data_IF_877637879594
#
_entry.id   IF_877637879594
#
_cell.length_a   1.000
_cell.length_b   1.000
_cell.length_c   1.000
_cell.angle_alpha   90.00
_cell.angle_beta   90.00
_cell.angle_gamma   90.00
#
_symmetry.space_group_name_H-M   'P 1'
#
loop_
_entity.id
_entity.type
_entity.pdbx_description
1 polymer ?
#
# COMPACT_ATOMS: atom_id res chain seq x y z
N UNK A 1 -18.90 -6.27 30.34
CA UNK A 1 -18.48 -7.85 30.21
C UNK A 1 -16.96 -7.59 29.98
N UNK A 2 -16.27 -7.45 28.49
CA UNK A 2 -15.22 -7.35 27.86
C UNK A 2 -14.10 -6.67 29.37
N UNK A 3 -14.38 -5.57 30.32
CA UNK A 3 -13.41 -5.15 30.90
C UNK A 3 -13.65 -6.39 32.22
N UNK A 4 -14.89 -7.25 32.27
CA UNK A 4 -14.73 -8.28 33.60
C UNK A 4 -13.63 -9.37 32.99
N UNK A 5 -13.62 -9.82 31.41
CA UNK A 5 -12.61 -10.31 30.99
C UNK A 5 -11.13 -10.27 31.35
N UNK A 6 -10.80 -8.80 31.39
CA UNK A 6 -9.51 -8.21 31.07
C UNK A 6 -8.83 -8.36 32.72
N UNK A 7 -9.88 -8.00 33.73
CA UNK A 7 -9.80 -7.60 35.05
C UNK A 7 -9.71 -9.17 35.64
N UNK A 8 -10.32 -10.26 35.13
CA UNK A 8 -10.72 -11.56 35.92
C UNK A 8 -10.44 -12.85 35.31
N UNK A 9 -9.73 -12.58 34.02
CA UNK A 9 -9.34 -13.42 33.16
C UNK A 9 -8.28 -14.43 33.36
N UNK A 10 -7.27 -14.38 34.05
CA UNK A 10 -6.53 -14.90 34.90
C UNK A 10 -7.22 -16.10 35.97
N UNK A 11 -8.50 -15.73 36.16
CA UNK A 11 -9.06 -16.92 36.84
C UNK A 11 -9.68 -17.91 36.34
N UNK A 12 -9.71 -17.50 34.97
CA UNK A 12 -10.51 -18.70 34.26
C UNK A 12 -9.78 -19.95 33.71
N UNK A 13 -10.40 -21.10 33.20
CA UNK A 13 -9.91 -22.38 32.46
C UNK A 13 -9.96 -21.78 31.36
N UNK A 14 -9.16 -22.92 30.73
CA UNK A 14 -9.39 -22.82 29.20
C UNK A 14 -10.37 -23.36 28.50
N UNK A 15 -11.31 -23.97 29.27
CA UNK A 15 -12.38 -24.30 28.33
C UNK A 15 -13.91 -23.49 28.70
N UNK A 16 -13.55 -22.42 29.95
CA UNK A 16 -14.19 -21.16 29.47
C UNK A 16 -14.05 -20.27 28.96
N UNK A 17 -12.78 -19.60 28.44
CA UNK A 17 -12.35 -18.80 27.56
C UNK A 17 -12.89 -19.45 26.06
N UNK A 18 -13.39 -20.34 25.95
CA UNK A 18 -13.71 -21.15 24.15
C UNK A 18 -15.53 -20.45 24.81
N UNK A 19 -15.99 -20.95 25.93
CA UNK A 19 -17.39 -20.96 26.14
C UNK A 19 -18.09 -19.39 25.78
N UNK A 20 -17.37 -18.50 26.20
CA UNK A 20 -17.37 -17.47 26.64
C UNK A 20 -16.98 -16.56 25.12
N UNK A 21 -15.92 -16.99 24.56
CA UNK A 21 -15.85 -16.27 22.88
C UNK A 21 -16.57 -16.91 21.93
N UNK A 22 -17.27 -18.02 22.25
CA UNK A 22 -18.70 -18.82 21.58
C UNK A 22 -19.72 -17.58 21.33
N UNK A 23 -19.55 -17.18 22.75
CA UNK A 23 -21.15 -16.52 23.23
C UNK A 23 -20.83 -14.93 22.43
N UNK A 24 -19.27 -14.12 22.61
CA UNK A 24 -18.95 -13.43 22.46
C UNK A 24 -19.03 -13.23 20.63
N UNK A 25 -18.58 -14.20 19.99
CA UNK A 25 -18.41 -13.68 18.32
C UNK A 25 -19.98 -14.19 17.92
N UNK A 26 -20.89 -14.10 18.78
CA UNK A 26 -22.44 -14.46 18.65
C UNK A 26 -22.86 -12.44 18.28
N UNK A 27 -22.08 -11.85 18.87
CA UNK A 27 -22.12 -10.28 18.47
C UNK A 27 -22.31 -10.20 16.81
N UNK A 28 -21.84 -10.87 16.10
CA UNK A 28 -21.70 -10.58 14.94
C UNK A 28 -22.74 -12.13 14.37
N UNK A 29 -23.28 -12.63 14.42
CA UNK A 29 -24.39 -13.57 14.11
C UNK A 29 -25.84 -12.73 13.48
N UNK A 30 -25.88 -11.60 14.58
CA UNK A 30 -26.95 -10.73 13.72
C UNK A 30 -26.94 -9.95 12.70
N UNK A 31 -25.77 -10.56 11.85
CA UNK A 31 -25.51 -9.48 10.54
C UNK A 31 -25.90 -10.51 9.30
N UNK A 32 -26.44 -12.31 10.09
CA UNK A 32 -26.56 -13.11 9.03
C UNK A 32 -28.70 -13.14 8.91
N UNK A 33 -28.93 -11.98 9.24
CA UNK A 33 -30.33 -12.16 9.31
C UNK A 33 -30.99 -10.69 8.27
N UNK A 34 -31.62 -10.93 7.06
CA UNK A 34 -31.98 -10.13 5.69
C UNK A 34 -32.54 -9.00 6.19
N UNK A 35 -33.40 -8.53 6.81
CA UNK A 35 -34.43 -7.76 7.02
C UNK A 35 -34.03 -6.22 7.41
N UNK A 36 -33.23 -5.34 7.91
CA UNK A 36 -32.97 -4.08 8.62
C UNK A 36 -31.42 -3.94 7.54
N UNK A 37 -31.27 -3.11 6.37
CA UNK A 37 -29.95 -2.77 5.87
C UNK A 37 -29.25 -1.50 6.38
N UNK A 38 -30.09 -0.67 7.11
CA UNK A 38 -29.59 0.44 7.63
C UNK A 38 -29.08 0.56 9.05
N UNK A 39 -29.94 -0.24 9.86
CA UNK A 39 -29.68 -0.75 11.13
C UNK A 39 -28.23 -1.64 10.87
N UNK A 40 -28.06 -2.32 10.19
CA UNK A 40 -27.00 -3.31 9.65
C UNK A 40 -25.81 -2.35 9.30
N UNK A 41 -25.89 -1.72 9.14
CA UNK A 41 -24.91 -0.20 9.03
C UNK A 41 -24.64 0.43 10.08
N UNK A 42 -25.10 0.73 10.67
CA UNK A 42 -25.01 1.44 12.10
C UNK A 42 -24.37 0.08 13.04
N UNK A 43 -25.10 -1.05 13.12
CA UNK A 43 -24.26 -1.78 13.83
C UNK A 43 -23.01 -2.54 13.69
N UNK A 44 -22.68 -2.10 12.48
CA UNK A 44 -21.29 -2.61 12.06
C UNK A 44 -20.58 -1.65 12.64
N UNK A 45 -20.45 -0.34 12.10
CA UNK A 45 -19.71 1.06 12.64
C UNK A 45 -19.65 1.10 13.92
N UNK A 46 -20.48 0.82 14.84
CA UNK A 46 -20.56 1.00 16.21
C UNK A 46 -20.26 -0.28 17.02
N UNK A 47 -21.55 -1.33 17.11
CA UNK A 47 -21.33 -2.45 18.18
C UNK A 47 -20.03 -3.08 17.54
N UNK A 48 -20.28 -4.09 16.11
CA UNK A 48 -19.31 -4.48 15.84
C UNK A 48 -17.81 -4.18 15.81
N UNK A 49 -17.91 -2.96 15.54
CA UNK A 49 -16.48 -2.39 15.72
C UNK A 49 -15.36 -2.47 17.13
N UNK A 50 -16.64 -1.56 17.87
CA UNK A 50 -15.89 -2.17 19.30
C UNK A 50 -15.76 -3.47 19.73
N UNK A 51 -16.49 -4.22 19.27
CA UNK A 51 -16.27 -5.56 19.86
C UNK A 51 -15.54 -6.53 19.25
N UNK A 52 -14.91 -6.06 17.99
CA UNK A 52 -13.86 -6.44 17.30
C UNK A 52 -12.55 -5.65 18.01
N UNK A 53 -12.57 -4.59 18.46
CA UNK A 53 -11.22 -4.12 19.28
C UNK A 53 -11.39 -4.62 20.50
N UNK A 54 -12.21 -4.84 21.38
CA UNK A 54 -12.44 -5.55 22.40
C UNK A 54 -12.05 -7.07 22.99
N UNK A 55 -11.95 -7.60 21.29
CA UNK A 55 -11.85 -8.99 21.37
C UNK A 55 -10.64 -9.37 21.41
N UNK A 56 -9.48 -7.98 20.24
CA UNK A 56 -8.13 -8.50 20.06
C UNK A 56 -7.38 -7.73 21.21
N UNK A 57 -8.27 -7.18 21.94
CA UNK A 57 -7.19 -6.38 23.85
C UNK A 57 -7.47 -8.06 24.44
N UNK A 58 -8.69 -8.29 24.59
CA UNK A 58 -8.40 -9.61 25.77
C UNK A 58 -7.60 -10.71 24.87
N UNK A 59 -7.75 -10.47 23.87
CA UNK A 59 -6.47 -11.71 22.82
C UNK A 59 -5.12 -11.30 23.11
N UNK A 60 -4.71 -10.14 23.06
CA UNK A 60 -3.67 -9.68 23.04
C UNK A 60 -2.98 -9.88 24.54
N UNK A 61 -3.90 -9.51 25.79
CA UNK A 61 -3.75 -9.41 27.21
C UNK A 61 -3.49 -11.08 27.59
N UNK A 62 -4.16 -11.87 27.13
CA UNK A 62 -4.08 -13.31 27.72
C UNK A 62 -3.56 -14.33 26.33
N UNK A 63 -2.69 -13.66 25.36
CA UNK A 63 -2.18 -14.66 24.27
C UNK A 63 -1.82 -16.05 24.82
N UNK A 64 -1.40 -16.02 25.50
CA UNK A 64 -0.64 -17.48 26.11
C UNK A 64 -1.72 -18.58 26.94
N UNK A 65 -2.25 -18.51 26.89
CA UNK A 65 -3.80 -19.20 27.21
C UNK A 65 -4.66 -19.49 26.18
N UNK A 66 -4.89 -17.76 25.21
CA UNK A 66 -5.89 -17.68 24.28
C UNK A 66 -5.51 -18.26 22.92
N UNK A 67 -3.96 -18.19 22.48
CA UNK A 67 -3.33 -18.51 21.17
C UNK A 67 -3.17 -20.63 20.70
N UNK A 68 -3.91 -20.93 22.04
CA UNK A 68 -4.09 -22.07 21.46
C UNK A 68 -5.48 -23.08 21.36
N UNK A 69 -6.17 -21.74 21.90
CA UNK A 69 -7.50 -22.13 21.75
C UNK A 69 -8.44 -21.32 20.30
N UNK A 70 -8.01 -20.03 20.45
CA UNK A 70 -9.30 -19.04 19.61
C UNK A 70 -8.05 -18.64 18.70
N UNK A 71 -6.94 -18.61 18.15
CA UNK A 71 -6.07 -18.28 17.32
C UNK A 71 -6.74 -18.30 15.67
N UNK A 72 -7.41 -19.24 15.31
CA UNK A 72 -7.62 -19.83 14.58
C UNK A 72 -9.50 -18.71 14.21
N UNK A 73 -10.25 -18.71 15.44
CA UNK A 73 -11.64 -18.26 15.45
C UNK A 73 -11.25 -16.53 15.52
N UNK A 74 -10.15 -16.46 15.94
CA UNK A 74 -9.65 -14.70 15.63
C UNK A 74 -9.51 -14.21 14.50
N UNK A 75 -8.15 -14.81 13.85
CA UNK A 75 -7.98 -14.71 11.96
C UNK A 75 -9.35 -15.04 11.21
N UNK A 76 -10.17 -15.62 11.46
CA UNK A 76 -11.00 -16.30 10.79
C UNK A 76 -12.25 -14.79 11.12
N UNK A 77 -12.35 -14.00 12.17
CA UNK A 77 -13.42 -12.95 12.77
C UNK A 77 -12.56 -12.16 12.12
N UNK A 78 -10.95 -11.55 11.85
CA UNK A 78 -10.56 -10.57 11.06
C UNK A 78 -10.72 -10.94 9.49
N UNK A 79 -10.39 -11.75 9.05
CA UNK A 79 -10.64 -11.90 7.79
C UNK A 79 -12.44 -11.68 7.51
N UNK A 80 -13.25 -11.98 7.98
CA UNK A 80 -14.51 -11.46 8.05
C UNK A 80 -14.94 -10.37 7.86
N UNK A 81 -14.90 -9.62 8.86
CA UNK A 81 -14.48 -8.04 9.04
C UNK A 81 -14.04 -7.48 8.09
N UNK A 82 -13.19 -8.09 7.09
CA UNK A 82 -12.10 -7.00 6.44
C UNK A 82 -13.09 -7.29 4.97
N UNK A 83 -13.90 -8.41 4.93
CA UNK A 83 -14.78 -9.09 3.59
C UNK A 83 -16.41 -7.89 3.91
N UNK A 84 -16.20 -7.02 4.95
CA UNK A 84 -17.63 -6.41 4.63
C UNK A 84 -17.63 -5.30 4.03
N UNK A 85 -19.01 -5.26 3.62
CA UNK A 85 -18.90 -4.25 2.36
C UNK A 85 -19.26 -2.57 3.40
N UNK A 86 -19.05 -2.55 4.31
CA UNK A 86 -18.86 -1.71 4.99
C UNK A 86 -17.50 -1.36 5.43
N UNK A 87 -17.22 -0.19 5.28
CA UNK A 87 -15.49 0.52 5.26
C UNK A 87 -14.80 0.96 6.77
N UNK A 88 -15.64 1.47 7.28
CA UNK A 88 -14.76 0.66 9.13
C UNK A 88 -14.82 0.08 9.54
N UNK A 89 -15.48 -1.03 9.23
CA UNK A 89 -15.42 -2.17 10.17
C UNK A 89 -13.91 -2.85 9.03
N UNK A 90 -14.46 -2.92 7.74
CA UNK A 90 -13.04 -3.38 7.06
C UNK A 90 -11.76 -2.98 7.61
N UNK A 91 -11.66 -1.35 7.73
CA UNK A 91 -10.34 -1.04 8.06
C UNK A 91 -10.31 -1.22 9.87
N UNK A 92 -10.88 -1.40 10.00
CA UNK A 92 -10.69 -2.20 12.02
C UNK A 92 -10.20 -3.21 11.63
N UNK A 93 -10.73 -4.30 11.28
CA UNK A 93 -10.20 -5.44 11.01
C UNK A 93 -8.85 -5.69 10.22
N UNK A 94 -7.82 -4.64 9.65
CA UNK A 94 -6.80 -4.92 9.34
C UNK A 94 -6.02 -3.76 10.39
N UNK A 95 -6.69 -2.81 11.24
CA UNK A 95 -5.99 -2.15 12.15
C UNK A 95 -5.98 -3.04 13.56
N UNK A 96 -6.83 -3.97 13.72
CA UNK A 96 -6.48 -4.60 14.58
C UNK A 96 -6.07 -6.04 14.23
N UNK A 97 -5.62 -6.44 13.07
CA UNK A 97 -4.37 -7.45 12.95
C UNK A 97 -3.27 -6.67 12.79
N UNK A 98 -3.11 -5.77 12.66
CA UNK A 98 -1.53 -4.96 12.94
C UNK A 98 -1.65 -4.89 14.31
N UNK A 99 -2.28 -4.46 15.16
CA UNK A 99 -1.84 -4.12 16.31
C UNK A 99 -1.50 -5.35 17.11
N UNK A 100 -2.71 -6.82 16.86
CA UNK A 100 -2.26 -8.05 17.40
C UNK A 100 -0.69 -8.42 17.33
N UNK A 101 -0.65 -8.23 16.34
CA UNK A 101 0.52 -8.47 15.70
C UNK A 101 1.73 -7.79 15.71
N UNK A 102 1.58 -6.77 16.02
CA UNK A 102 2.67 -5.63 16.79
C UNK A 102 2.76 -5.62 18.26
N UNK A 103 2.08 -6.06 19.08
CA UNK A 103 2.19 -6.11 20.49
C UNK A 103 2.55 -7.62 20.74
N UNK A 104 2.34 -8.18 19.82
CA UNK A 104 2.78 -9.92 20.29
C UNK A 104 3.58 -10.64 19.59
N UNK A 105 4.29 -10.33 18.48
CA UNK A 105 4.69 -10.81 17.38
C UNK A 105 6.35 -11.64 17.48
N UNK A 106 6.86 -10.99 18.89
CA UNK A 106 7.52 -11.64 20.08
C UNK A 106 7.90 -12.82 20.16
N UNK A 107 6.15 -12.95 20.80
CA UNK A 107 5.90 -14.08 21.57
C UNK A 107 5.25 -15.23 20.38
N UNK A 108 5.12 -14.98 19.04
CA UNK A 108 5.01 -15.75 18.58
C UNK A 108 5.51 -16.99 18.09
N UNK A 109 5.31 -18.46 18.02
CA UNK A 109 5.30 -19.23 17.55
C UNK A 109 5.92 -19.10 15.67
N UNK A 110 6.94 -20.03 15.04
CA UNK A 110 7.19 -20.22 13.36
C UNK A 110 5.78 -20.72 13.39
N UNK A 111 4.33 -21.67 13.54
CA UNK A 111 3.65 -21.96 13.38
C UNK A 111 2.55 -20.36 13.41
N UNK A 112 2.80 -19.75 14.55
CA UNK A 112 1.68 -18.53 14.53
C UNK A 112 1.93 -17.60 13.50
N UNK A 113 3.16 -17.58 13.22
CA UNK A 113 3.48 -16.54 11.96
C UNK A 113 3.71 -17.16 10.85
N UNK A 114 3.43 -18.53 10.35
CA UNK A 114 2.78 -19.18 9.48
C UNK A 114 1.38 -18.88 9.15
N UNK A 115 0.40 -18.95 10.14
CA UNK A 115 -0.80 -18.89 10.74
C UNK A 115 -1.03 -17.21 9.99
N UNK A 116 0.07 -16.34 10.60
CA UNK A 116 -0.46 -15.03 10.24
C UNK A 116 -0.05 -14.24 9.01
N UNK A 117 0.75 -14.87 8.28
CA UNK A 117 1.21 -14.70 6.96
C UNK A 117 0.22 -15.26 6.12
N UNK A 118 -0.23 -16.78 6.68
CA UNK A 118 -1.30 -16.72 5.52
C UNK A 118 -2.63 -16.08 5.87
N UNK A 119 -3.24 -16.13 7.06
CA UNK A 119 -4.13 -14.56 7.32
C UNK A 119 -4.30 -13.54 6.20
N UNK A 120 -3.10 -12.67 6.01
CA UNK A 120 -2.79 -11.96 5.39
C UNK A 120 -2.92 -11.86 3.88
N UNK A 121 -2.02 -13.10 3.77
CA UNK A 121 -2.63 -13.63 2.46
C UNK A 121 -3.57 -14.11 1.82
N UNK A 122 -4.44 -14.17 2.23
CA UNK A 122 -5.90 -14.48 2.30
C UNK A 122 -7.01 -13.29 1.96
N UNK A 123 -6.18 -12.55 3.02
CA UNK A 123 -7.16 -10.95 2.97
C UNK A 123 -6.95 -10.18 1.92
N UNK A 124 -5.19 -10.53 1.68
CA UNK A 124 -5.05 -9.62 0.13
C UNK A 124 -5.85 -10.05 -0.93
N UNK A 125 -5.47 -11.63 -1.00
CA UNK A 125 -6.25 -12.32 -2.45
C UNK A 125 -7.65 -11.92 -2.42
N UNK A 126 -8.70 -12.08 -1.48
CA UNK A 126 -9.81 -11.51 -1.87
C UNK A 126 -10.25 -10.02 -2.05
N UNK A 127 -9.44 -9.09 -1.30
CA UNK A 127 -9.81 -7.75 -1.53
C UNK A 127 -9.03 -7.30 -2.60
N UNK A 128 -8.60 -7.66 -3.44
CA UNK A 128 -8.07 -7.17 -4.93
C UNK A 128 -9.38 -6.65 -5.60
N UNK A 129 -9.44 -5.71 -6.08
CA UNK A 129 -10.62 -5.16 -6.84
C UNK A 129 -11.01 -5.51 -8.72
N UNK A 130 -10.72 -7.05 -8.42
CA UNK A 130 -10.22 -7.39 -10.38
C UNK A 130 -11.34 -6.87 -11.10
N UNK A 131 -12.77 -6.41 -10.41
CA UNK A 131 -13.66 -5.95 -11.72
C UNK A 131 -13.09 -4.67 -12.25
N UNK A 132 -12.52 -4.21 -11.42
CA UNK A 132 -12.17 -2.10 -12.16
C UNK A 132 -11.10 -2.68 -13.35
N UNK A 133 -10.68 -3.74 -13.61
CA UNK A 133 -9.96 -4.29 -14.91
C UNK A 133 -11.15 -4.49 -16.15
N UNK A 134 -12.57 -5.15 -15.85
CA UNK A 134 -12.96 -6.04 -16.39
C UNK A 134 -14.49 -5.32 -16.48
N UNK A 135 -14.70 -4.31 -15.92
CA UNK A 135 -15.85 -3.54 -15.77
C UNK A 135 -16.11 -3.11 -17.15
N UNK A 136 -17.40 -3.26 -17.62
CA UNK A 136 -17.93 -2.65 -18.58
C UNK A 136 -19.71 -1.99 -18.37
N UNK A 137 -20.39 -0.96 -19.50
CA UNK A 137 -21.55 -0.06 -19.39
C UNK A 137 -22.57 -1.62 -20.01
N UNK A 138 -23.62 -2.23 -18.84
CA UNK A 138 -24.74 -2.29 -19.39
C UNK A 138 -25.51 -2.66 -20.32
N UNK A 139 -25.07 -2.37 -21.81
CA UNK A 139 -26.16 -1.93 -22.80
C UNK A 139 -25.60 -1.40 -23.75
N UNK A 140 -23.93 -1.67 -24.03
CA UNK A 140 -23.37 -0.75 -25.30
C UNK A 140 -22.79 -1.67 -26.48
N UNK A 141 -24.09 -2.55 -26.80
CA UNK A 141 -23.88 -2.47 -28.51
C UNK A 141 -22.64 -1.86 -29.15
N UNK A 142 -21.59 -2.46 -29.62
CA UNK A 142 -20.63 -2.47 -30.49
C UNK A 142 -21.42 -1.22 -31.29
N UNK A 143 -21.40 -0.03 -31.12
CA UNK A 143 -21.10 0.80 -32.28
C UNK A 143 -19.96 1.33 -32.55
N UNK A 144 -19.20 0.90 -33.41
CA UNK A 144 -18.04 1.10 -34.18
C UNK A 144 -17.76 2.99 -34.04
N UNK A 145 -16.77 3.12 -33.64
CA UNK A 145 -16.82 4.96 -33.66
C UNK A 145 -17.08 5.74 -34.99
N UNK A 146 -18.03 5.80 -35.79
CA UNK A 146 -17.46 7.06 -36.96
C UNK A 146 -17.00 8.01 -36.30
N UNK A 147 -15.91 8.78 -37.46
CA UNK A 147 -14.69 9.26 -37.49
C UNK A 147 -15.68 10.77 -37.48
N UNK A 148 -15.33 11.25 -36.11
CA UNK A 148 -16.21 12.45 -35.78
C UNK A 148 -15.05 13.58 -34.97
N UNK A 149 -14.17 13.76 -36.09
CA UNK A 149 -13.01 14.52 -35.53
C UNK A 149 -12.89 15.95 -34.41
N UNK A 150 -13.31 16.18 -33.41
CA UNK A 150 -13.54 17.58 -32.97
C UNK A 150 -13.59 17.85 -31.49
N UNK A 151 -14.42 16.78 -30.78
CA UNK A 151 -14.96 16.92 -29.46
C UNK A 151 -13.87 15.78 -28.52
N UNK A 152 -13.39 15.03 -29.15
CA UNK A 152 -12.59 14.02 -27.81
C UNK A 152 -11.46 14.89 -27.46
N UNK A 153 -10.36 15.50 -28.36
CA UNK A 153 -9.19 16.92 -27.73
C UNK A 153 -9.80 17.57 -26.40
N UNK A 154 -11.14 18.25 -26.50
CA UNK A 154 -11.57 18.59 -25.87
C UNK A 154 -11.86 18.15 -24.06
N UNK A 155 -12.24 16.72 -24.27
CA UNK A 155 -12.50 15.74 -22.96
C UNK A 155 -10.87 15.92 -22.29
N UNK A 156 -9.79 15.41 -23.08
CA UNK A 156 -8.49 15.41 -22.71
C UNK A 156 -8.12 15.75 -22.21
N UNK A 157 -8.42 17.44 -22.59
CA UNK A 157 -7.57 18.37 -22.26
C UNK A 157 -8.47 18.67 -20.94
N UNK A 158 -9.45 18.45 -20.49
CA UNK A 158 -9.99 18.82 -19.66
C UNK A 158 -9.65 17.74 -18.28
N UNK A 159 -9.31 16.47 -18.44
CA UNK A 159 -8.96 15.67 -18.30
C UNK A 159 -7.69 15.41 -17.50
N UNK A 160 -7.07 16.64 -17.17
CA UNK A 160 -5.69 16.66 -16.51
C UNK A 160 -5.61 16.20 -14.98
N UNK A 161 -6.55 16.74 -14.78
CA UNK A 161 -6.61 16.05 -12.87
C UNK A 161 -7.43 14.95 -12.58
N UNK A 162 -6.43 13.98 -13.20
CA UNK A 162 -6.84 12.32 -12.03
C UNK A 162 -6.99 12.63 -10.57
N UNK A 163 -7.53 11.87 -10.05
CA UNK A 163 -7.53 11.66 -8.60
C UNK A 163 -7.46 10.42 -8.15
N UNK A 164 -6.59 10.27 -7.45
CA UNK A 164 -6.03 8.84 -6.27
C UNK A 164 -7.42 8.24 -5.71
N UNK A 165 -7.45 7.17 -5.62
CA UNK A 165 -8.60 6.74 -4.86
C UNK A 165 -8.63 6.48 -3.46
N UNK A 166 -7.67 6.84 -3.23
CA UNK A 166 -7.24 6.64 -1.63
C UNK A 166 -7.24 8.22 -0.98
N UNK A 167 -7.61 8.86 -1.94
CA UNK A 167 -7.90 10.51 -1.70
C UNK A 167 -8.93 10.81 -1.03
N UNK A 168 -9.68 10.67 -0.08
CA UNK A 168 -10.83 11.03 0.73
C UNK A 168 -12.02 11.99 0.06
N UNK A 169 -13.10 11.17 -0.30
CA UNK A 169 -13.92 12.11 -0.43
C UNK A 169 -15.02 12.56 1.37
N UNK A 170 -14.27 13.90 1.53
CA UNK A 170 -14.72 14.34 2.63
C UNK A 170 -15.81 15.10 2.58
N UNK A 171 -17.07 15.11 3.33
CA UNK A 171 -18.08 15.54 2.82
C UNK A 171 -17.44 16.90 3.82
N UNK A 172 -18.00 17.89 2.97
CA UNK A 172 -17.26 19.28 2.92
C UNK A 172 -18.28 19.39 4.41
N UNK A 173 -17.16 19.99 5.25
CA UNK A 173 -17.84 20.82 6.72
C UNK A 173 -18.32 22.01 6.39
N UNK A 174 -19.67 22.01 6.65
CA UNK A 174 -20.24 23.76 6.74
C UNK A 174 -19.67 24.16 7.32
N UNK A 175 -18.39 25.04 6.58
CA UNK A 175 -17.48 26.00 7.46
C UNK A 175 -18.79 26.88 7.67
N UNK A 176 -18.96 27.24 8.88
CA UNK A 176 -19.81 28.19 9.81
C UNK A 176 -19.17 29.39 9.84
N UNK A 177 -19.01 30.61 8.69
CA UNK A 177 -18.63 31.60 8.93
C UNK A 177 -19.96 32.89 8.62
N UNK A 178 -20.33 33.32 9.34
CA UNK A 178 -21.19 34.72 8.86
C UNK A 178 -22.05 35.07 8.53
N UNK A 179 -23.28 35.47 9.01
CA UNK A 179 -24.58 36.26 8.91
C UNK A 179 -23.91 37.82 8.42
N UNK A 180 -24.62 38.17 6.79
CA UNK A 180 -24.60 39.41 7.02
C UNK A 180 -25.64 39.80 5.28
N UNK A 181 -26.80 40.25 5.55
CA UNK A 181 -27.76 39.96 4.62
C UNK A 181 -27.62 41.31 3.91
N UNK A 182 -27.59 40.86 2.18
CA UNK A 182 -27.98 41.98 1.11
C UNK A 182 -29.23 41.45 0.57
N UNK A 183 -30.06 42.37 0.04
CA UNK A 183 -31.17 41.89 -0.52
C UNK A 183 -30.95 41.94 -1.85
N UNK A 184 -31.88 40.91 -2.37
CA UNK A 184 -32.65 41.46 -4.09
C UNK A 184 -32.14 40.63 -5.06
N UNK A 185 -33.11 40.02 -5.77
CA UNK A 185 -33.22 39.83 -7.69
C UNK A 185 -32.96 38.59 -7.83
N UNK A 186 -34.77 38.17 -8.70
CA UNK A 186 -34.86 36.45 -8.86
C UNK A 186 -34.34 35.83 -9.33
N UNK A 187 -34.45 34.40 -9.63
CA UNK A 187 -34.23 33.56 -10.71
C UNK A 187 -34.05 33.29 -12.08
N UNK A 188 -32.89 33.03 -12.23
CA UNK A 188 -32.94 31.69 -13.33
C UNK A 188 -32.54 30.62 -13.05
N UNK A 189 -33.37 29.25 -12.46
CA UNK A 189 -32.51 27.97 -12.43
C UNK A 189 -32.84 27.25 -14.02
N UNK A 190 -31.77 27.61 -14.69
CA UNK A 190 -31.40 26.44 -15.63
C UNK A 190 -30.77 25.44 -15.45
N UNK A 191 -31.16 24.42 -14.50
CA UNK A 191 -30.20 23.52 -14.11
C UNK A 191 -30.39 22.02 -15.27
N UNK A 192 -28.43 22.70 -15.47
CA UNK A 192 -28.42 21.67 -17.25
C UNK A 192 -28.73 19.91 -15.91
N UNK A 193 -29.49 19.41 -16.95
CA UNK A 193 -30.08 18.20 -16.65
C UNK A 193 -29.50 17.06 -17.84
N UNK A 194 -27.91 17.01 -17.56
CA UNK A 194 -27.70 15.62 -18.30
C UNK A 194 -25.99 15.50 -17.41
N UNK A 195 -26.63 14.33 -16.53
CA UNK A 195 -25.62 13.63 -15.74
C UNK A 195 -26.25 11.95 -15.82
N UNK A 196 -25.11 11.31 -16.59
CA UNK A 196 -24.98 9.88 -16.50
C UNK A 196 -25.31 9.60 -14.89
N UNK A 197 -26.08 9.05 -14.22
CA UNK A 197 -26.30 8.43 -13.22
C UNK A 197 -26.13 6.98 -13.28
N UNK A 198 -24.78 6.58 -12.40
CA UNK A 198 -24.55 5.31 -12.70
C UNK A 198 -25.99 4.42 -12.13
N UNK A 199 -26.16 3.45 -12.93
CA UNK A 199 -27.51 2.48 -12.60
C UNK A 199 -27.66 1.96 -10.98
N UNK A 200 -28.38 2.07 -10.46
CA UNK A 200 -28.47 1.30 -9.28
C UNK A 200 -28.14 0.11 -8.66
N UNK A 201 -27.32 -0.95 -9.47
CA UNK A 201 -26.66 -1.97 -9.24
C UNK A 201 -25.09 -1.62 -9.05
N UNK A 202 -24.54 -0.51 -10.28
CA UNK A 202 -23.16 -0.28 -10.51
C UNK A 202 -22.79 0.60 -9.28
N UNK A 203 -23.58 1.77 -8.84
CA UNK A 203 -23.55 2.45 -7.43
C UNK A 203 -23.20 1.14 -6.37
N UNK A 204 -24.06 -0.23 -5.86
CA UNK A 204 -23.32 -0.76 -4.89
C UNK A 204 -22.11 -1.77 -5.43
N UNK A 205 -22.18 -1.62 -6.56
CA UNK A 205 -20.67 -2.43 -6.80
C UNK A 205 -19.61 -1.38 -6.93
N UNK A 206 -20.01 -0.29 -7.14
CA UNK A 206 -18.48 0.87 -7.08
C UNK A 206 -18.20 0.92 -5.89
N UNK A 207 -19.09 0.77 -4.66
CA UNK A 207 -18.82 1.10 -3.40
C UNK A 207 -18.26 -0.06 -2.72
N UNK A 208 -18.71 -1.13 -3.18
CA UNK A 208 -17.84 -2.36 -2.60
C UNK A 208 -16.35 -2.64 -3.37
N UNK A 209 -15.89 -2.18 -4.14
CA UNK A 209 -14.66 -1.91 -4.99
C UNK A 209 -13.66 -0.68 -4.47
N UNK A 210 -14.28 0.44 -4.06
CA UNK A 210 -13.86 1.67 -3.54
C UNK A 210 -13.37 1.21 -2.12
N UNK A 211 -14.34 0.22 -1.27
CA UNK A 211 -13.88 -0.54 -0.11
C UNK A 211 -12.65 -1.66 -0.40
N UNK A 212 -12.77 -2.20 -1.14
CA UNK A 212 -11.52 -2.74 -2.03
C UNK A 212 -10.30 -2.32 -1.96
N UNK A 213 -10.55 -1.14 -3.13
CA UNK A 213 -8.83 -0.48 -2.78
C UNK A 213 -8.41 0.29 -1.81
N UNK A 214 -9.11 1.14 -0.85
CA UNK A 214 -9.14 1.55 0.43
C UNK A 214 -8.10 0.26 1.23
N UNK A 215 -9.07 -0.99 1.53
CA UNK A 215 -8.24 -1.84 2.36
C UNK A 215 -6.90 -2.67 1.77
N UNK A 216 -6.61 -2.68 0.46
CA UNK A 216 -5.76 -3.30 0.30
C UNK A 216 -4.85 -2.00 0.07
N UNK A 217 -4.61 -0.59 0.15
CA UNK A 217 -3.68 0.30 0.63
C UNK A 217 -3.23 0.18 2.27
N UNK A 218 -4.53 0.13 2.99
CA UNK A 218 -4.33 -0.69 4.50
C UNK A 218 -3.60 -1.66 4.52
N UNK A 219 -3.52 -2.59 4.03
CA UNK A 219 -2.99 -3.52 4.38
C UNK A 219 -1.56 -3.66 3.63
N UNK A 220 -1.03 -2.90 2.86
CA UNK A 220 0.21 -2.51 2.54
C UNK A 220 0.92 -1.97 3.27
N UNK A 221 0.30 -0.96 3.97
CA UNK A 221 0.32 -0.18 5.26
C UNK A 221 0.48 -1.31 6.73
N UNK A 222 0.03 -2.14 6.49
CA UNK A 222 0.31 -3.11 7.36
C UNK A 222 1.26 -4.14 7.39
N UNK A 223 1.28 -4.67 6.55
CA UNK A 223 2.55 -5.45 6.41
C UNK A 223 3.87 -4.73 6.10
N UNK A 224 4.22 -3.35 6.22
CA UNK A 224 4.88 -2.17 6.30
C UNK A 224 5.18 -2.00 7.56
N UNK A 225 4.50 -1.57 8.85
CA UNK A 225 4.26 -1.41 9.80
C UNK A 225 4.99 -2.73 10.61
N UNK A 226 4.39 -4.01 10.33
CA UNK A 226 4.24 -4.84 11.01
C UNK A 226 6.06 -5.18 10.53
N UNK A 227 6.76 -5.46 9.35
CA UNK A 227 7.73 -5.79 9.07
C UNK A 227 8.97 -4.59 9.66
N UNK A 228 8.54 -3.22 9.91
CA UNK A 228 9.69 -2.62 9.66
C UNK A 228 9.40 -1.40 10.96
N UNK A 229 7.99 -1.55 12.10
CA UNK A 229 7.71 -0.80 12.68
C UNK A 229 7.42 0.42 12.18
N UNK A 230 5.61 0.97 12.60
CA UNK A 230 4.92 2.03 12.46
C UNK A 230 5.87 3.48 12.77
N UNK A 231 6.09 3.96 11.20
CA UNK A 231 6.47 5.21 10.58
C UNK A 231 7.96 5.59 10.50
N UNK A 232 8.36 4.22 10.49
CA UNK A 232 9.62 3.72 10.06
C UNK A 232 10.24 4.28 9.05
N UNK A 233 9.48 3.61 8.14
CA UNK A 233 10.02 3.53 6.46
C UNK A 233 9.02 4.88 5.92
N UNK A 234 8.36 6.18 6.57
CA UNK A 234 8.66 6.98 5.99
C UNK A 234 9.25 8.00 6.78
N UNK A 235 9.89 7.56 7.92
CA UNK A 235 11.37 8.39 8.23
C UNK A 235 11.90 8.40 7.55
N UNK A 236 12.69 6.70 6.55
CA UNK A 236 13.66 6.79 6.19
C UNK A 236 13.34 7.15 4.88
N UNK A 237 12.32 7.48 4.12
CA UNK A 237 11.80 8.22 2.97
C UNK A 237 12.19 9.69 3.02
N UNK A 238 11.78 10.02 3.98
CA UNK A 238 12.45 11.59 4.16
C UNK A 238 13.95 11.96 4.70
N UNK A 239 14.31 10.76 5.13
CA UNK A 239 15.87 10.76 5.20
C UNK A 239 16.72 10.70 4.61
N UNK A 240 16.34 9.78 3.64
CA UNK A 240 16.68 9.17 1.78
C UNK A 240 16.90 11.24 1.47
N UNK A 241 15.29 11.66 1.07
CA UNK A 241 15.52 12.83 0.40
C UNK A 241 16.06 14.51 1.00
N UNK A 242 16.36 14.10 2.61
CA UNK A 242 17.15 14.66 2.66
C UNK A 242 18.99 14.50 2.81
N UNK A 243 19.33 13.50 2.58
CA UNK A 243 20.10 13.07 2.06
C UNK A 243 20.60 12.97 0.64
N UNK A 244 19.86 13.23 0.23
CA UNK A 244 20.30 13.56 -1.42
C UNK A 244 20.05 15.22 -1.30
N UNK A 245 19.67 16.31 -0.92
CA UNK A 245 19.34 17.26 -0.91
C UNK A 245 20.49 18.33 -0.29
N UNK A 246 21.87 17.36 0.32
CA UNK A 246 22.66 17.83 0.97
C UNK A 246 24.36 17.92 0.31
N UNK A 247 24.10 17.29 -0.88
CA UNK A 247 25.01 16.43 -1.80
C UNK A 247 26.29 15.98 -0.90
N UNK A 248 26.12 15.50 0.55
CA UNK A 248 26.64 14.74 1.12
C UNK A 248 27.67 13.42 0.65
N UNK A 249 29.01 13.75 0.39
CA UNK A 249 30.00 12.39 -0.34
C UNK A 249 29.63 11.50 0.62
N UNK A 250 29.59 11.56 1.85
CA UNK A 250 29.34 10.81 3.19
C UNK A 250 27.66 9.87 3.16
N UNK A 251 27.23 9.07 2.98
CA UNK A 251 25.86 8.71 2.58
C UNK A 251 26.22 7.28 3.36
N UNK A 252 26.62 7.66 5.08
CA UNK A 252 26.64 6.98 6.39
C UNK A 252 25.02 7.79 6.90
N UNK A 253 24.49 7.49 6.31
CA UNK A 253 23.02 7.11 7.28
C UNK A 253 22.81 6.07 7.89
N UNK A 254 23.08 6.20 8.96
CA UNK A 254 23.05 4.78 9.92
C UNK A 254 21.69 5.30 10.64
N UNK A 255 20.91 4.56 10.48
CA UNK A 255 19.69 4.48 11.00
C UNK A 255 19.63 3.65 11.77
N UNK A 256 19.97 3.86 13.00
CA UNK A 256 19.57 3.01 14.20
C UNK A 256 18.18 2.65 14.18
N UNK A 257 18.09 1.60 13.25
CA UNK A 257 16.66 0.86 12.79
C UNK A 257 16.60 -0.82 12.91
N UNK A 258 17.51 -1.13 12.52
CA UNK A 258 17.72 -2.71 12.68
C UNK A 258 17.11 -3.39 13.36
N UNK A 259 16.82 -3.01 14.75
CA UNK A 259 16.19 -4.24 14.98
C UNK A 259 14.53 -3.95 15.98
N UNK A 260 13.79 -2.74 14.87
CA UNK A 260 12.20 -2.68 14.93
C UNK A 260 11.60 -2.93 14.33
N UNK A 261 10.70 -3.79 14.65
CA UNK A 261 9.33 -4.34 13.88
C UNK A 261 9.34 -5.73 14.05
N UNK A 262 9.15 -6.95 13.27
CA UNK A 262 8.86 -7.99 13.26
C UNK A 262 9.39 -9.16 12.44
N UNK A 263 10.52 -8.65 11.32
CA UNK A 263 11.20 -8.91 10.71
C UNK A 263 12.32 -9.85 11.25
N UNK A 264 12.73 -9.79 12.70
CA UNK A 264 13.75 -11.07 12.94
C UNK A 264 12.96 -11.86 13.29
N UNK A 265 11.52 -11.78 13.36
CA UNK A 265 10.58 -13.01 13.93
C UNK A 265 10.60 -13.62 12.67
N UNK A 266 10.11 -13.27 11.31
CA UNK A 266 10.09 -13.71 9.91
C UNK A 266 11.01 -14.60 9.47
N UNK A 267 10.40 -15.98 8.88
CA UNK A 267 11.48 -16.70 7.91
C UNK A 267 11.55 -16.51 6.81
N UNK A 268 12.60 -16.66 5.62
CA UNK A 268 12.99 -15.94 4.68
C UNK A 268 11.60 -16.65 3.78
N UNK A 269 10.88 -17.48 4.17
CA UNK A 269 9.93 -18.11 3.81
C UNK A 269 8.40 -17.14 3.61
N UNK A 270 8.63 -16.43 4.79
CA UNK A 270 7.10 -15.50 5.14
C UNK A 270 7.30 -14.48 4.97
N UNK A 271 8.53 -13.77 4.57
CA UNK A 271 9.04 -12.18 4.16
C UNK A 271 8.65 -12.98 2.45
N UNK A 272 8.95 -13.82 1.95
CA UNK A 272 8.74 -13.97 0.70
C UNK A 272 7.19 -13.97 0.24
N UNK A 273 6.21 -15.04 1.05
CA UNK A 273 4.71 -14.55 1.42
C UNK A 273 4.40 -13.38 1.05
N UNK A 274 4.84 -12.52 2.20
CA UNK A 274 4.38 -11.07 2.43
C UNK A 274 4.74 -10.39 1.11
N UNK A 275 5.85 -10.48 0.61
CA UNK A 275 6.36 -9.19 -0.76
C UNK A 275 5.74 -10.17 -1.81
N UNK A 276 4.75 -11.29 -2.17
CA UNK A 276 4.38 -11.61 -3.12
C UNK A 276 2.83 -10.76 -3.33
N UNK A 277 2.48 -11.19 -2.00
CA UNK A 277 1.08 -9.59 -1.50
C UNK A 277 1.45 -8.69 -2.66
N UNK A 278 2.60 -8.58 -1.90
CA UNK A 278 3.03 -6.54 -2.25
C UNK A 278 3.51 -6.53 -3.83
N UNK A 279 3.78 -7.43 -4.17
CA UNK A 279 3.80 -7.67 -6.02
C UNK A 279 2.89 -7.85 -6.46
N UNK A 280 1.98 -8.47 -6.16
CA UNK A 280 0.62 -8.98 -7.03
C UNK A 280 -0.28 -7.65 -6.96
N UNK A 281 -0.75 -7.18 -5.25
CA UNK A 281 -1.26 -5.62 -5.33
C UNK A 281 -0.38 -4.38 -6.44
N UNK A 282 1.15 -4.43 -6.06
CA UNK A 282 1.36 -3.43 -7.65
C UNK A 282 1.46 -4.21 -8.50
N UNK A 283 1.28 -5.22 -9.28
CA UNK A 283 1.05 -5.22 -10.52
C UNK A 283 -0.68 -5.18 -10.72
N UNK A 284 -1.46 -5.10 -9.65
CA UNK A 284 -2.77 -5.01 -10.61
C UNK A 284 -3.13 -3.24 -10.68
N UNK A 285 -2.44 -2.37 -9.37
CA UNK A 285 -2.67 -1.36 -9.40
C UNK A 285 -1.67 -0.47 -10.86
N UNK A 286 -0.53 -1.10 -11.23
CA UNK A 286 0.05 -0.60 -12.12
C UNK A 286 -1.30 -1.14 -13.38
N UNK A 287 -1.14 -2.08 -13.70
CA UNK A 287 -2.44 -2.71 -14.94
C UNK A 287 -3.23 -1.55 -14.88
N UNK A 288 -4.24 -1.26 -13.55
CA UNK A 288 -5.31 -0.53 -13.90
C UNK A 288 -4.75 1.05 -13.95
N UNK A 289 -3.85 1.63 -13.70
CA UNK A 289 -3.17 3.16 -13.75
C UNK A 289 -3.16 3.29 -15.45
N UNK A 290 -2.06 1.81 -16.37
CA UNK A 290 -2.16 2.10 -17.26
C UNK A 290 -2.99 2.09 -18.21
N UNK A 291 -3.68 1.64 -17.94
CA UNK A 291 -5.48 1.32 -19.09
C UNK A 291 -6.23 2.32 -18.74
N UNK A 292 -6.16 3.36 -19.85
CA UNK A 292 -6.36 4.49 -20.28
C UNK A 292 -7.95 4.55 -20.51
N UNK A 293 -8.21 3.36 -21.64
CA UNK A 293 -9.38 3.37 -21.53
C UNK A 293 -10.28 3.12 -20.32
N UNK A 294 -9.89 1.70 -20.08
CA UNK A 294 -10.64 1.42 -18.56
C UNK A 294 -10.88 2.45 -17.26
N UNK A 295 -10.02 3.24 -17.43
CA UNK A 295 -10.25 4.33 -16.57
C UNK A 295 -11.32 5.53 -16.74
N UNK A 296 -11.18 5.66 -17.96
CA UNK A 296 -12.16 6.72 -18.73
C UNK A 296 -13.24 5.94 -18.83
N UNK A 297 -13.46 4.60 -18.91
CA UNK A 297 -15.10 4.29 -18.71
C UNK A 297 -15.75 4.46 -17.79
N UNK A 298 -14.71 3.93 -16.10
CA UNK A 298 -15.41 4.27 -15.33
C UNK A 298 -15.36 5.79 -14.82
N UNK A 299 -14.93 6.38 -14.69
CA UNK A 299 -14.74 7.94 -14.94
C UNK A 299 -16.67 7.93 -15.76
N UNK A 300 -16.48 8.01 -16.76
CA UNK A 300 -17.44 8.03 -17.60
C UNK A 300 -18.72 7.57 -16.67
N UNK A 301 -18.79 6.47 -15.84
CA UNK A 301 -20.17 5.50 -15.46
C UNK A 301 -20.01 6.32 -14.06
N UNK A 302 -19.34 7.00 -13.58
CA UNK A 302 -19.04 7.95 -12.19
C UNK A 302 -18.62 7.01 -10.96
N UNK A 303 -17.79 6.48 -11.12
CA UNK A 303 -17.21 5.61 -10.14
C UNK A 303 -16.60 6.09 -9.32
N UNK A 304 -15.39 7.52 -9.26
CA UNK A 304 -15.15 8.14 -8.35
C UNK A 304 -15.37 9.27 -8.60
N UNK A 305 -16.53 10.21 -8.87
CA UNK A 305 -17.10 11.61 -8.93
C UNK A 305 -16.74 11.99 -9.98
N UNK A 306 -15.90 13.51 -10.28
CA UNK A 306 -15.92 13.99 -11.23
C UNK A 306 -14.65 14.14 -12.43
N UNK A 307 -13.95 13.01 -11.12
CA UNK A 307 -12.41 12.91 -12.11
C UNK A 307 -12.15 11.65 -12.35
N UNK A 308 -11.11 11.27 -13.46
CA UNK A 308 -10.02 10.44 -13.49
C UNK A 308 -9.49 9.75 -12.52
N UNK A 309 -10.52 8.65 -12.51
CA UNK A 309 -9.25 7.47 -11.07
C UNK A 309 -8.37 6.86 -11.10
N UNK A 310 -7.06 7.26 -10.32
CA UNK A 310 -6.34 6.07 -10.22
C UNK A 310 -5.71 5.12 -8.75
N UNK A 311 -4.90 4.17 -8.86
CA UNK A 311 -4.05 3.99 -7.82
C UNK A 311 -2.52 3.83 -7.17
N UNK A 312 -2.26 5.40 -7.69
CA UNK A 312 -0.75 5.77 -7.72
C UNK A 312 -0.25 5.64 -6.17
N UNK A 313 -1.20 5.89 -4.78
CA UNK A 313 -0.15 5.36 -4.19
C UNK A 313 -0.64 3.77 -3.71
N UNK A 314 -1.48 3.13 -4.05
CA UNK A 314 -1.51 1.34 -3.83
C UNK A 314 0.05 0.92 -5.19
N UNK A 315 -0.13 1.74 -6.25
CA UNK A 315 1.34 1.13 -6.89
C UNK A 315 2.37 1.74 -6.41
N UNK A 316 2.39 2.74 -5.65
CA UNK A 316 4.21 2.88 -5.46
C UNK A 316 4.56 2.10 -3.90
N UNK A 317 3.46 2.64 -2.80
CA UNK A 317 3.91 1.89 -1.46
C UNK A 317 3.41 0.51 -1.57
N UNK A 318 3.00 -0.29 -2.53
CA UNK A 318 3.18 -1.54 -2.24
C UNK A 318 4.52 -1.99 -2.65
N UNK A 319 4.96 -1.25 -4.02
CA UNK A 319 6.53 -1.21 -4.51
C UNK A 319 7.62 -1.36 -3.83
N UNK A 320 7.51 0.12 -3.13
CA UNK A 320 8.21 0.82 -1.76
C UNK A 320 8.59 -0.25 -0.66
N UNK A 321 7.09 -1.04 -0.19
CA UNK A 321 6.97 -2.03 1.02
C UNK A 321 8.07 -3.37 0.50
N UNK A 322 7.85 -3.89 -0.50
CA UNK A 322 8.54 -4.71 -1.22
C UNK A 322 9.81 -4.78 -1.54
N UNK A 323 10.24 -3.31 -2.34
CA UNK A 323 12.02 -3.27 -2.68
C UNK A 323 12.38 -3.02 -1.00
N UNK A 324 11.98 -2.49 0.24
CA UNK A 324 12.06 -2.13 1.46
C UNK A 324 12.42 -4.04 2.10
N UNK A 325 11.40 -4.91 1.82
CA UNK A 325 12.03 -6.23 2.51
C UNK A 325 13.32 -6.95 1.82
N UNK A 326 12.98 -6.76 0.42
CA UNK A 326 13.89 -7.76 -0.29
C UNK A 326 15.42 -6.84 -0.10
N UNK A 327 15.51 -5.47 -0.23
CA UNK A 327 16.77 -4.99 0.29
C UNK A 327 17.21 -5.09 1.38
N UNK A 328 16.35 -5.42 2.77
CA UNK A 328 16.68 -5.77 4.16
C UNK A 328 17.38 -7.19 4.02
N UNK A 329 16.68 -7.80 3.31
CA UNK A 329 16.67 -9.75 3.18
C UNK A 329 18.42 -9.81 2.37
N UNK A 330 18.33 -8.76 1.70
CA UNK A 330 19.86 -8.61 0.69
C UNK A 330 21.26 -8.01 1.47
N UNK A 331 20.68 -7.73 2.09
CA UNK A 331 21.77 -7.23 3.23
C UNK A 331 21.71 -7.86 4.73
N UNK A 332 21.41 -8.67 5.01
CA UNK A 332 20.98 -9.15 5.65
C UNK A 332 22.06 -10.65 6.23
N UNK A 333 22.68 -10.56 6.99
CA UNK A 333 24.05 -11.52 7.21
C UNK A 333 23.25 -12.90 7.78
N UNK A 334 22.06 -12.81 8.46
CA UNK A 334 21.58 -14.02 8.62
C UNK A 334 20.69 -14.83 7.65
N UNK A 335 20.52 -14.41 6.45
CA UNK A 335 19.58 -14.69 5.38
C UNK A 335 20.61 -15.19 4.22
N UNK A 336 21.82 -15.56 4.36
CA UNK A 336 22.73 -15.73 3.00
C UNK A 336 22.04 -17.18 2.33
N UNK A 337 21.42 -17.80 2.59
CA UNK A 337 20.51 -19.15 2.37
C UNK A 337 19.57 -18.60 1.31
N UNK A 338 19.28 -17.79 1.17
CA UNK A 338 18.20 -16.65 0.26
C UNK A 338 18.98 -15.68 -0.70
N UNK A 339 19.64 -15.13 -0.13
CA UNK A 339 20.41 -14.00 -1.36
C UNK A 339 20.33 -14.16 -2.92
N UNK A 340 20.93 -15.48 -2.91
CA UNK A 340 20.56 -16.09 -4.55
C UNK A 340 19.44 -15.29 -4.80
N UNK A 341 18.12 -16.43 -4.47
CA UNK A 341 16.47 -16.21 -4.70
C UNK A 341 16.19 -14.24 -4.32
N UNK A 342 16.56 -14.19 -3.31
CA UNK A 342 16.53 -12.29 -3.41
C UNK A 342 17.06 -11.30 -4.55
N UNK A 343 18.30 -11.80 -4.69
CA UNK A 343 19.15 -11.00 -5.69
C UNK A 343 18.52 -10.99 -7.15
N UNK A 344 18.01 -12.40 -7.29
CA UNK A 344 17.16 -12.68 -8.70
C UNK A 344 15.78 -11.68 -8.85
N UNK A 345 15.00 -12.28 -7.98
CA UNK A 345 13.93 -10.85 -7.21
C UNK A 345 14.07 -9.57 -7.44
N UNK A 346 14.97 -9.16 -6.61
CA UNK A 346 15.53 -7.84 -6.94
C UNK A 346 15.49 -7.09 -8.01
N UNK A 347 16.39 -8.28 -8.85
CA UNK A 347 16.98 -7.77 -10.25
C UNK A 347 15.64 -7.28 -11.00
N UNK A 348 14.83 -8.31 -11.39
CA UNK A 348 13.67 -8.52 -12.13
C UNK A 348 12.62 -7.32 -12.00
N UNK A 349 12.57 -7.16 -10.77
CA UNK A 349 11.61 -5.71 -9.72
C UNK A 349 12.01 -4.71 -10.43
N UNK A 350 13.60 -4.60 -10.01
CA UNK A 350 13.73 -3.16 -10.31
C UNK A 350 14.07 -2.91 -11.48
N UNK A 351 14.08 -3.80 -12.33
CA UNK A 351 14.19 -3.79 -13.99
C UNK A 351 13.08 -2.84 -14.57
N UNK A 352 11.85 -4.07 -13.86
CA UNK A 352 10.78 -3.89 -14.65
C UNK A 352 10.01 -2.50 -13.95
N UNK A 353 10.39 -1.82 -13.10
CA UNK A 353 10.15 -0.63 -11.98
C UNK A 353 10.80 0.26 -13.33
N UNK A 354 11.83 0.28 -13.55
CA UNK A 354 12.81 1.43 -14.11
C UNK A 354 12.20 1.23 -15.80
N UNK A 355 12.22 0.47 -16.24
CA UNK A 355 11.16 0.26 -17.72
C UNK A 355 9.57 0.58 -17.39
N UNK A 356 9.17 0.65 -16.55
CA UNK A 356 7.94 1.07 -16.66
C UNK A 356 7.85 2.78 -16.42
N UNK A 357 8.69 2.88 -15.47
CA UNK A 357 8.87 4.12 -15.26
C UNK A 357 9.52 4.84 -16.41
N UNK A 358 10.11 4.53 -17.44
CA UNK A 358 10.39 5.16 -19.13
C UNK A 358 9.21 5.22 -19.77
N UNK A 359 8.16 4.64 -19.16
CA UNK A 359 6.67 4.30 -20.47
C UNK A 359 5.55 5.30 -20.00
N UNK A 360 6.07 5.98 -18.40
CA UNK A 360 5.12 6.95 -17.87
C UNK A 360 4.94 8.26 -18.98
N UNK A 361 3.99 8.90 -19.14
CA UNK A 361 3.55 10.01 -20.27
C UNK A 361 3.60 11.23 -19.28
N UNK A 362 2.85 10.31 -18.45
CA UNK A 362 2.20 11.65 -17.29
C UNK A 362 2.78 12.03 -16.09
N UNK A 363 3.56 13.51 -16.18
CA UNK A 363 4.13 13.98 -15.19
C UNK A 363 4.00 13.97 -13.87
N UNK A 364 2.29 14.01 -13.35
CA UNK A 364 1.98 13.79 -11.97
C UNK A 364 2.33 12.12 -11.82
N UNK A 365 1.99 11.44 -12.69
CA UNK A 365 2.41 9.73 -11.94
C UNK A 365 4.25 9.72 -11.56
N UNK A 366 5.29 10.40 -12.70
CA UNK A 366 6.09 10.80 -12.63
C UNK A 366 6.93 11.08 -11.17
N UNK A 367 6.21 12.01 -10.79
CA UNK A 367 5.70 12.55 -9.76
C UNK A 367 6.23 11.54 -8.48
N UNK A 368 5.16 11.06 -8.73
CA UNK A 368 4.57 10.06 -7.34
C UNK A 368 5.51 8.72 -6.96
N UNK A 369 6.69 8.63 -8.59
CA UNK A 369 7.52 7.53 -8.90
C UNK A 369 8.63 8.20 -7.63
N UNK A 370 8.69 9.46 -7.73
CA UNK A 370 10.35 9.76 -6.99
C UNK A 370 10.69 9.42 -5.60
N UNK A 371 9.85 9.09 -4.93
CA UNK A 371 10.29 8.79 -3.31
C UNK A 371 11.02 6.87 -3.82
N UNK A 372 10.16 6.45 -4.91
CA UNK A 372 10.40 5.03 -5.05
C UNK A 372 11.49 4.97 -5.45
N UNK A 373 11.87 5.78 -6.60
CA UNK A 373 13.44 6.17 -7.04
C UNK A 373 14.47 6.62 -6.66
N UNK A 374 14.50 7.18 -5.20
CA UNK A 374 15.04 7.55 -4.39
C UNK A 374 15.45 6.26 -3.37
N UNK A 375 14.29 5.82 -2.70
CA UNK A 375 14.32 4.42 -2.15
C UNK A 375 15.64 2.97 -3.06
N UNK A 376 14.99 2.96 -4.29
CA UNK A 376 15.44 1.90 -5.07
C UNK A 376 17.05 2.49 -5.26
N UNK A 377 17.44 3.60 -5.59
CA UNK A 377 19.03 4.00 -5.88
C UNK A 377 19.86 4.04 -4.85
N UNK A 378 19.52 4.73 -3.86
CA UNK A 378 19.48 4.73 -2.62
C UNK A 378 19.99 3.17 -1.81
N UNK A 379 19.34 2.61 -1.80
CA UNK A 379 19.16 1.35 -1.47
C UNK A 379 20.83 0.30 -2.36
N UNK A 380 20.42 0.18 -3.60
CA UNK A 380 21.57 0.19 -4.31
C UNK A 380 23.31 0.46 -3.98
N UNK A 381 23.30 2.00 -3.76
CA UNK A 381 24.19 2.46 -3.68
C UNK A 381 24.68 1.67 -2.31
N UNK A 382 24.09 0.86 -1.12
CA UNK A 382 24.62 0.55 0.27
C UNK A 382 24.71 -1.07 0.08
N UNK A 383 24.72 -1.28 -1.08
CA UNK A 383 24.87 -3.02 -1.04
C UNK A 383 26.36 -3.10 -1.40
N UNK A 384 27.08 -4.27 -0.89
CA UNK A 384 28.84 -4.48 -1.13
C UNK A 384 28.85 -4.64 -2.47
N UNK A 385 30.50 -4.29 -3.07
CA UNK A 385 30.68 -3.94 -3.98
C UNK A 385 30.19 -4.90 -5.33
N UNK A 386 30.72 -6.29 -4.74
CA UNK A 386 30.43 -7.41 -6.08
C UNK A 386 28.86 -7.67 -5.86
N UNK A 387 27.77 -6.97 -5.16
CA UNK A 387 26.30 -7.15 -5.72
C UNK A 387 26.41 -6.05 -6.32
N UNK A 388 27.03 -4.77 -6.23
CA UNK A 388 26.48 -3.57 -6.99
C UNK A 388 27.02 -3.97 -8.09
N UNK A 389 27.92 -4.42 -8.46
CA UNK A 389 28.57 -5.11 -9.99
C UNK A 389 27.33 -5.57 -10.78
N UNK A 390 26.59 -6.69 -10.32
CA UNK A 390 25.51 -7.38 -10.45
C UNK A 390 24.17 -6.32 -11.38
N UNK A 391 24.54 -5.62 -10.30
CA UNK A 391 22.94 -4.81 -10.11
C UNK A 391 23.11 -3.42 -11.02
N UNK A 392 23.95 -2.83 -10.80
CA UNK A 392 24.99 -1.76 -12.41
C UNK A 392 24.64 -2.30 -13.73
N UNK A 393 26.15 -3.62 -13.33
CA UNK A 393 25.67 -3.85 -14.78
C UNK A 393 24.08 -4.24 -15.60
N UNK A 394 23.02 -4.69 -14.90
CA UNK A 394 21.64 -5.01 -15.39
C UNK A 394 20.76 -3.61 -15.38
N UNK A 395 21.21 -2.63 -14.26
CA UNK A 395 20.15 -1.46 -14.60
C UNK A 395 21.05 -0.23 -15.69
N UNK A 396 22.07 -0.42 -16.01
CA UNK A 396 22.88 0.76 -16.62
C UNK A 396 21.92 1.41 -17.71
N UNK A 397 21.47 0.76 -18.44
CA UNK A 397 21.08 1.28 -19.96
C UNK A 397 19.55 2.05 -19.62
N UNK A 398 19.06 1.80 -18.70
CA UNK A 398 17.98 2.06 -18.24
C UNK A 398 18.44 3.10 -17.47
N UNK A 399 19.29 3.40 -16.67
CA UNK A 399 19.43 4.52 -15.66
C UNK A 399 19.85 5.73 -16.81
N UNK A 400 20.18 5.28 -18.04
CA UNK A 400 21.40 6.29 -18.92
C UNK A 400 19.99 7.01 -19.91
N UNK A 401 18.60 5.98 -19.55
CA UNK A 401 17.55 6.70 -20.47
C UNK A 401 16.83 7.49 -20.06
N UNK A 402 16.85 7.11 -18.37
CA UNK A 402 16.03 8.06 -17.16
C UNK A 402 16.47 9.61 -17.22
N UNK A 403 17.80 9.59 -17.48
CA UNK A 403 18.73 10.98 -17.55
C UNK A 403 18.17 12.08 -18.74
N UNK A 404 17.35 11.17 -19.84
CA UNK A 404 16.73 12.38 -20.60
C UNK A 404 15.52 12.63 -20.07
N UNK A 405 14.83 12.61 -19.06
CA UNK A 405 14.12 13.40 -18.28
C UNK A 405 14.12 14.45 -17.38
N UNK A 406 13.82 15.10 -17.30
CA UNK A 406 13.90 16.23 -16.29
C UNK A 406 13.35 15.97 -14.86
N UNK A 407 14.33 15.65 -14.34
CA UNK A 407 14.56 14.60 -12.95
C UNK A 407 14.74 16.04 -11.79
N UNK A 408 14.14 15.95 -10.71
CA UNK A 408 14.06 16.98 -9.38
C UNK A 408 15.93 16.56 -9.40
N UNK A 409 16.38 17.92 -8.57
CA UNK A 409 17.96 17.84 -8.26
C UNK A 409 18.22 16.60 -7.49
N UNK A 410 17.12 15.97 -6.11
CA UNK A 410 17.95 15.34 -5.74
C UNK A 410 18.04 13.72 -6.93
N UNK A 411 17.24 13.45 -7.34
CA UNK A 411 17.30 12.08 -8.39
C UNK A 411 18.48 12.68 -9.15
N UNK A 412 18.75 13.70 -9.45
CA UNK A 412 19.77 14.01 -10.27
C UNK A 412 21.22 13.43 -9.01
N UNK A 413 21.28 14.32 -8.44
CA UNK A 413 22.20 13.79 -6.99
C UNK A 413 22.67 12.25 -7.03
N UNK A 414 21.81 12.05 -6.48
CA UNK A 414 21.73 9.83 -6.13
C UNK A 414 21.94 9.10 -7.74
N UNK A 415 21.80 9.47 -8.85
CA UNK A 415 22.01 9.18 -9.54
C UNK A 415 23.48 9.19 -10.36
N UNK A 416 23.97 10.48 -10.07
CA UNK A 416 25.49 10.72 -10.36
C UNK A 416 26.35 9.96 -8.83
N UNK A 417 25.71 9.92 -8.39
CA UNK A 417 26.82 9.12 -7.44
C UNK A 417 26.66 7.56 -7.85
N UNK A 418 25.36 6.65 -8.22
CA UNK A 418 25.38 5.98 -8.77
C UNK A 418 26.45 5.36 -10.16
N UNK A 419 26.52 6.52 -10.82
CA UNK A 419 27.51 6.52 -11.94
C UNK A 419 28.81 6.78 -11.38
N UNK A 420 28.92 7.58 -10.29
CA UNK A 420 30.76 7.29 -10.01
C UNK A 420 31.13 6.15 -8.83
N UNK A 421 30.16 5.52 -8.29
CA UNK A 421 30.23 4.50 -7.80
C UNK A 421 30.37 3.08 -8.75
N UNK A 422 30.17 3.59 -10.23
CA UNK A 422 30.83 2.21 -11.14
C UNK A 422 31.44 2.78 -11.54
N UNK A 423 32.16 3.89 -11.92
CA UNK A 423 33.68 4.53 -11.99
C UNK A 423 34.64 3.84 -11.28
N UNK A 424 34.74 4.01 -10.27
CA UNK A 424 35.67 3.23 -8.58
C UNK A 424 35.55 1.62 -9.19
N UNK A 425 34.15 1.27 -9.00
CA UNK A 425 33.80 -0.59 -8.40
C UNK A 425 34.35 -1.43 -10.05
N UNK A 426 34.13 -0.34 -10.98
CA UNK A 426 34.40 -0.74 -12.11
C UNK A 426 35.97 -0.78 -13.06
N UNK A 427 36.52 -0.05 -12.08
CA UNK A 427 38.45 0.36 -12.25
C UNK A 427 38.12 1.24 -13.12
N UNK A 428 36.92 1.46 -13.81
CA UNK A 428 37.08 3.11 -14.70
C UNK A 428 37.87 4.07 -14.72
N UNK A 429 37.66 4.99 -13.74
CA UNK A 429 38.29 5.66 -12.80
C UNK A 429 38.74 5.66 -11.28
N UNK A 430 39.90 6.24 -11.02
CA UNK A 430 40.55 6.09 -9.72
C UNK A 430 40.01 6.99 -9.16
N UNK A 431 39.69 6.23 -7.50
CA UNK A 431 39.60 7.58 -6.52
C UNK A 431 40.41 8.34 -6.57
N UNK A 432 39.89 10.05 -6.65
CA UNK A 432 40.39 11.44 -6.25
C UNK A 432 41.58 11.11 -5.18
N UNK A 433 41.34 10.54 -4.47
CA UNK A 433 42.17 10.35 -3.07
C UNK A 433 44.05 9.76 -3.20
N UNK A 434 44.00 8.97 -4.41
CA UNK A 434 45.22 8.47 -5.01
C UNK A 434 46.20 8.91 -5.70
N UNK A 435 45.95 10.42 -5.92
CA UNK A 435 46.59 10.84 -7.30
C UNK A 435 47.80 11.78 -6.09
N UNK A 436 47.39 12.31 -4.69
CA UNK A 436 48.20 12.32 -3.85
C UNK A 436 49.05 12.45 -3.85
N UNK A 437 49.61 10.71 -3.82
CA UNK A 437 50.94 9.91 -3.50
C UNK A 437 51.73 9.44 -4.26
N UNK A 438 51.54 9.78 -5.80
CA UNK A 438 52.08 9.22 -6.85
C UNK A 438 52.73 10.52 -7.24
N UNK A 439 52.43 11.55 -6.73
CA UNK A 439 52.84 12.80 -7.64
C UNK A 439 54.27 13.00 -6.74
N UNK A 440 54.95 12.85 -5.66
CA UNK A 440 55.75 12.58 -4.63
C UNK A 440 57.02 11.66 -4.75
N UNK A 441 57.21 10.79 -5.28
CA UNK A 441 58.26 10.02 -5.99
C UNK A 441 59.45 10.51 -7.20
#
# INVERSE_FOLDING_TARGET
MFEIMKTYGHTYEKHWWQDLFRIVFRIFDNMKLPEQQTEKAEWMTTTCNHALYAICDVFTQYLEVLSDVLLDDIFAQLYWCVQQDNEQLARSGTNCLENVVILNGEKFTLEIWDKTCNCMLDIFKTTIPHALLTWRPVGGDTVLPSPSSGKEKQLDAISQKSVDIHDSVQPKSLDRRQFQPIVGVPANEEISKNKPIAKFPDQKLFGALLIKCVVQLELIQTIDNIVFFPATSKKEDAENLAAAQRDAVDFNVHVDTQDQGMYCFLTSQQLFKLLDCLLESHKFAKAFNSNNEQRTALWKAGFKGKSKPNLLKQETSSLACGLRILFRMYMDESRKDAWEEVQQRLLNVCKEALSYFLTLTSESHREAWTSLLLLFLTKVLKISDDRFKAHASFYYPLLCEIMQFDLIPELRAVLRRFFLRIGVVFQISQPADQEEDTAKQ
#
